data_IF_905687995665
#
_entry.id   IF_905687995665
#
_cell.length_a   1.000
_cell.length_b   1.000
_cell.length_c   1.000
_cell.angle_alpha   90.00
_cell.angle_beta   90.00
_cell.angle_gamma   90.00
#
_symmetry.space_group_name_H-M   'P 1'
#
loop_
_entity.id
_entity.type
_entity.pdbx_description
1 polymer ?
#
# COMPACT_ATOMS: atom_id res chain seq x y z
N UNK A 1 -2.61 22.83 -17.46
CA UNK A 1 -2.79 22.21 -16.09
C UNK A 1 -4.13 22.76 -15.68
N UNK A 2 -5.05 22.12 -15.04
CA UNK A 2 -6.03 22.65 -14.21
C UNK A 2 -5.76 22.10 -13.22
N UNK A 3 -4.97 23.35 -12.28
CA UNK A 3 -5.09 23.58 -10.75
C UNK A 3 -6.11 23.34 -9.65
N UNK A 4 -7.32 23.20 -10.45
CA UNK A 4 -8.46 23.34 -9.48
C UNK A 4 -9.61 22.20 -9.62
N UNK A 5 -9.26 21.56 -8.65
CA UNK A 5 -10.14 20.08 -8.56
C UNK A 5 -11.43 20.24 -7.41
N UNK A 6 -12.50 19.56 -8.32
CA UNK A 6 -13.94 19.74 -8.20
C UNK A 6 -14.25 18.73 -6.62
N UNK A 7 -13.32 18.01 -6.85
CA UNK A 7 -13.53 16.73 -5.83
C UNK A 7 -12.16 16.22 -5.25
N UNK A 8 -11.51 16.17 -3.89
CA UNK A 8 -10.34 15.00 -3.39
C UNK A 8 -10.52 14.14 -3.96
N UNK A 9 -11.04 13.53 -4.94
CA UNK A 9 -10.98 11.96 -5.52
C UNK A 9 -9.99 12.02 -6.94
N UNK A 10 -10.28 13.64 -7.00
CA UNK A 10 -9.70 13.80 -8.59
C UNK A 10 -7.92 14.06 -8.10
N UNK A 11 -7.63 14.16 -7.15
CA UNK A 11 -6.26 14.63 -6.99
C UNK A 11 -5.86 13.37 -6.13
N UNK A 12 -6.49 12.09 -6.73
CA UNK A 12 -6.03 10.71 -6.40
C UNK A 12 -4.74 10.25 -7.35
N UNK A 13 -3.78 9.76 -7.36
CA UNK A 13 -2.70 9.55 -8.24
C UNK A 13 -2.14 10.31 -8.92
N UNK A 14 -0.66 10.17 -10.12
CA UNK A 14 -0.49 10.96 -10.54
C UNK A 14 0.45 11.88 -9.63
N UNK A 15 1.18 10.45 -8.86
CA UNK A 15 2.14 10.71 -7.50
C UNK A 15 4.21 11.01 -8.15
N UNK A 16 4.25 11.86 -7.86
CA UNK A 16 5.95 12.08 -8.31
C UNK A 16 6.94 10.83 -8.18
N UNK A 17 8.13 10.70 -8.92
CA UNK A 17 9.28 9.74 -9.00
C UNK A 17 10.09 10.81 -8.55
N UNK A 18 10.72 10.45 -7.69
CA UNK A 18 12.21 11.06 -7.25
C UNK A 18 13.55 10.17 -7.16
N UNK A 19 14.38 11.02 -7.95
CA UNK A 19 15.34 10.49 -8.22
C UNK A 19 16.13 10.10 -6.56
N UNK A 20 16.49 8.95 -5.76
CA UNK A 20 17.06 9.55 -4.56
C UNK A 20 18.70 8.85 -4.42
N UNK A 21 19.49 10.18 -5.39
CA UNK A 21 20.99 10.16 -5.90
C UNK A 21 22.34 10.08 -4.77
N UNK A 22 21.59 11.01 -3.78
CA UNK A 22 22.43 10.67 -1.91
C UNK A 22 22.65 9.35 -1.41
N UNK A 23 21.23 9.08 -0.94
CA UNK A 23 20.94 7.37 -1.15
C UNK A 23 21.60 6.62 -1.61
N UNK A 24 21.29 6.43 -3.52
CA UNK A 24 21.69 5.55 -4.06
C UNK A 24 23.75 5.45 -4.41
N UNK A 25 24.22 7.02 -4.09
CA UNK A 25 25.65 6.86 -3.83
C UNK A 25 26.39 6.84 -2.76
N UNK A 26 25.70 6.96 -1.15
CA UNK A 26 26.24 6.21 -0.12
C UNK A 26 26.04 4.95 -0.22
N UNK A 27 24.94 4.30 -0.53
CA UNK A 27 24.86 2.59 -0.33
C UNK A 27 25.42 2.21 -1.67
N UNK A 28 26.42 2.87 -2.76
CA UNK A 28 27.16 2.39 -4.11
C UNK A 28 26.12 1.62 -4.92
N UNK A 29 25.31 2.02 -4.92
CA UNK A 29 24.52 1.35 -6.50
C UNK A 29 24.84 1.80 -7.24
N UNK A 30 25.23 0.72 -8.36
CA UNK A 30 25.73 1.07 -9.76
C UNK A 30 24.33 1.41 -10.45
N UNK A 31 22.91 1.36 -10.07
CA UNK A 31 21.30 1.88 -10.88
C UNK A 31 20.98 3.07 -10.20
N UNK A 32 20.36 3.52 -10.84
CA UNK A 32 19.52 4.55 -10.86
C UNK A 32 18.18 4.55 -9.72
N UNK A 33 18.42 4.74 -8.83
CA UNK A 33 17.01 4.50 -7.73
C UNK A 33 16.20 5.29 -7.45
N UNK A 34 14.72 5.30 -7.92
CA UNK A 34 13.50 6.29 -8.40
C UNK A 34 12.47 5.56 -7.36
N UNK A 35 11.98 6.91 -6.26
CA UNK A 35 11.15 6.25 -5.63
C UNK A 35 9.16 6.78 -6.00
N UNK A 36 8.88 6.22 -5.97
CA UNK A 36 7.19 6.08 -6.66
C UNK A 36 6.77 6.85 -5.22
N UNK A 37 6.23 8.23 -5.13
CA UNK A 37 6.35 8.82 -3.64
C UNK A 37 4.55 8.62 -3.38
N UNK A 38 4.03 7.40 -3.31
CA UNK A 38 2.81 7.31 -2.92
C UNK A 38 2.04 8.37 -1.75
N UNK A 39 3.14 8.70 -1.03
CA UNK A 39 2.74 9.35 0.42
C UNK A 39 2.22 10.81 -0.23
N UNK A 40 2.41 11.22 -1.55
CA UNK A 40 1.93 12.67 -2.61
C UNK A 40 -0.01 12.86 -2.79
N UNK A 41 -0.71 10.87 -2.52
CA UNK A 41 -1.76 11.05 -2.76
C UNK A 41 -2.58 11.82 -1.48
N UNK A 42 -3.71 12.44 -1.60
CA UNK A 42 -4.39 13.37 -0.64
C UNK A 42 -4.58 12.88 0.89
N UNK A 43 -4.16 11.82 0.94
CA UNK A 43 -5.03 10.88 2.27
C UNK A 43 -3.32 10.20 2.57
N UNK A 44 -2.47 10.51 1.78
CA UNK A 44 -0.50 10.12 2.23
C UNK A 44 -0.14 8.63 2.21
N UNK A 45 -1.48 8.46 1.27
CA UNK A 45 -1.15 6.89 1.16
C UNK A 45 -1.13 6.39 -0.40
N UNK A 46 -0.54 4.82 -0.85
CA UNK A 46 -1.14 4.25 -2.01
C UNK A 46 -2.51 4.02 -1.57
N UNK A 47 -3.04 3.55 -0.61
CA UNK A 47 -4.40 3.33 -0.55
C UNK A 47 -5.47 4.21 -1.02
N UNK A 48 -5.20 5.31 -1.12
CA UNK A 48 -6.35 6.16 -1.71
C UNK A 48 -6.85 5.59 -3.27
N UNK A 49 -5.73 5.16 -3.66
CA UNK A 49 -6.09 4.53 -5.16
C UNK A 49 -7.22 3.16 -5.14
N UNK A 50 -6.53 2.22 -4.15
CA UNK A 50 -7.34 1.20 -3.81
C UNK A 50 -9.02 1.84 -3.13
N UNK A 51 -8.71 2.39 -2.15
CA UNK A 51 -10.07 2.89 -1.80
C UNK A 51 -10.85 3.52 -2.85
N UNK A 52 -10.51 4.46 -3.79
CA UNK A 52 -11.28 5.18 -4.61
C UNK A 52 -11.93 4.03 -5.73
N UNK A 53 -11.26 3.55 -6.52
CA UNK A 53 -11.31 1.90 -7.54
C UNK A 53 -12.37 1.29 -6.94
N UNK A 54 -11.91 0.86 -5.70
CA UNK A 54 -12.46 -0.15 -5.08
C UNK A 54 -14.71 0.53 -4.96
N UNK A 55 -14.40 1.60 -4.74
CA UNK A 55 -15.81 2.40 -4.65
C UNK A 55 -16.56 2.30 -5.86
N UNK A 56 -15.86 3.30 -7.32
CA UNK A 56 -16.07 3.30 -8.52
C UNK A 56 -16.45 2.00 -9.07
N UNK A 57 -15.79 0.97 -8.64
CA UNK A 57 -16.21 -0.54 -9.40
C UNK A 57 -17.33 -0.73 -8.60
N UNK A 58 -17.90 -0.79 -7.49
CA UNK A 58 -19.42 -0.95 -6.84
C UNK A 58 -20.45 0.10 -7.90
N UNK A 59 -20.00 1.43 -7.72
CA UNK A 59 -20.85 2.37 -8.40
C UNK A 59 -20.96 2.36 -9.48
N UNK A 60 -19.86 1.35 -11.00
CA UNK A 60 -20.41 1.02 -12.13
C UNK A 60 -20.77 -0.39 -12.26
N UNK A 61 -20.75 -1.71 -11.16
CA UNK A 61 -21.84 -2.60 -11.07
C UNK A 61 -23.27 -2.79 -10.59
N UNK A 62 -23.39 -1.57 -10.23
CA UNK A 62 -24.77 -1.17 -10.10
C UNK A 62 -25.00 -1.67 -8.65
N UNK A 63 -24.25 -1.83 -7.82
CA UNK A 63 -24.79 -2.07 -6.61
C UNK A 63 -25.22 -1.47 -5.85
N UNK A 64 -24.86 -0.31 -5.88
CA UNK A 64 -25.35 1.22 -4.71
C UNK A 64 -26.65 1.75 -5.19
N UNK A 65 -26.88 1.84 -4.12
CA UNK A 65 -28.61 2.74 -3.40
C UNK A 65 -28.14 3.90 -2.62
N UNK A 66 -29.27 4.18 -2.48
CA UNK A 66 -29.45 5.63 -1.01
C UNK A 66 -29.04 5.28 -0.06
N UNK A 67 -29.58 4.08 0.45
CA UNK A 67 -28.95 2.78 2.17
C UNK A 67 -27.53 2.52 1.82
N UNK A 68 -27.16 2.48 0.83
CA UNK A 68 -25.90 1.20 0.78
C UNK A 68 -24.56 1.92 2.09
N UNK A 69 -24.66 0.82 2.51
CA UNK A 69 -23.38 1.13 3.75
C UNK A 69 -22.10 0.07 3.08
N UNK A 70 -21.02 0.90 3.13
CA UNK A 70 -19.45 -0.08 2.85
C UNK A 70 -18.95 -0.23 3.98
N UNK A 71 -18.72 -1.88 3.80
CA UNK A 71 -17.62 -2.56 4.94
C UNK A 71 -16.35 -3.07 4.81
N UNK A 72 -15.58 -2.72 5.82
CA UNK A 72 -14.19 -3.04 5.50
C UNK A 72 -13.50 -3.83 6.73
N UNK A 73 -13.00 -4.14 7.04
CA UNK A 73 -12.19 -5.32 8.40
C UNK A 73 -10.43 -4.79 7.79
N UNK A 74 -9.87 -3.54 8.45
CA UNK A 74 -8.87 -2.68 8.39
C UNK A 74 -8.39 -2.01 9.55
N UNK A 75 -7.32 -2.29 10.15
CA UNK A 75 -6.94 -1.28 11.00
C UNK A 75 -5.84 -0.02 10.15
N UNK A 76 -5.30 -0.17 8.64
CA UNK A 76 -4.54 0.25 8.39
C UNK A 76 -4.87 1.95 7.78
N UNK A 77 -4.14 1.86 6.48
CA UNK A 77 -4.39 3.08 5.39
C UNK A 77 -5.46 2.65 4.79
N UNK A 78 -5.73 1.58 4.00
CA UNK A 78 -6.98 1.10 2.85
C UNK A 78 -8.14 2.04 3.98
N UNK A 79 -8.72 1.89 5.82
CA UNK A 79 -9.58 2.43 6.47
C UNK A 79 -9.66 3.63 6.15
N UNK A 80 -8.41 4.86 6.43
CA UNK A 80 -8.27 6.04 6.29
C UNK A 80 -8.83 6.16 4.43
N UNK A 81 -8.48 5.63 3.51
CA UNK A 81 -8.70 5.59 2.54
C UNK A 81 -10.08 5.55 2.32
N UNK A 82 -10.67 4.54 2.53
CA UNK A 82 -12.17 3.97 2.26
C UNK A 82 -12.90 5.46 2.81
N UNK A 83 -12.65 5.71 4.64
CA UNK A 83 -13.37 7.03 5.18
C UNK A 83 -13.59 8.08 4.30
N UNK A 84 -12.52 8.62 3.58
CA UNK A 84 -11.98 9.94 3.09
C UNK A 84 -12.80 9.99 1.73
N UNK A 85 -12.91 8.72 0.95
CA UNK A 85 -13.53 8.38 -0.46
C UNK A 85 -14.98 8.80 -0.20
N UNK A 86 -15.48 7.58 0.73
CA UNK A 86 -16.93 7.52 1.11
C UNK A 86 -17.12 8.86 1.60
N UNK A 87 -16.83 9.82 2.62
CA UNK A 87 -17.13 11.20 3.05
C UNK A 87 -17.40 12.17 1.67
N UNK A 88 -16.41 11.85 0.63
CA UNK A 88 -16.15 12.73 -0.40
C UNK A 88 -17.44 12.87 -1.50
N UNK A 89 -17.89 11.17 -1.53
CA UNK A 89 -18.84 10.56 -2.40
C UNK A 89 -20.08 10.67 -1.60
N UNK A 90 -20.62 10.65 -0.09
CA UNK A 90 -21.56 10.91 0.58
C UNK A 90 -22.15 9.45 0.66
N UNK A 91 -21.18 8.39 0.93
CA UNK A 91 -21.75 7.10 1.47
C UNK A 91 -21.58 6.60 2.86
N UNK A 92 -22.13 6.28 3.49
CA UNK A 92 -22.12 5.46 4.59
C UNK A 92 -20.27 4.29 5.09
N UNK A 93 -19.88 4.53 6.16
CA UNK A 93 -18.78 3.55 5.95
C UNK A 93 -18.74 2.88 7.38
N UNK A 94 -19.10 0.98 7.29
CA UNK A 94 -18.35 0.66 8.75
C UNK A 94 -17.04 0.20 8.35
N UNK A 95 -16.24 0.55 9.77
CA UNK A 95 -14.81 0.12 9.67
C UNK A 95 -15.01 -1.16 11.05
N UNK A 96 -14.52 -2.42 10.76
CA UNK A 96 -14.08 -3.19 11.85
C UNK A 96 -12.98 -3.60 12.43
N UNK A 97 -12.31 -3.11 13.43
CA UNK A 97 -10.78 -3.80 13.80
C UNK A 97 -10.87 -4.25 15.25
N UNK A 98 -9.37 -4.57 15.48
CA UNK A 98 -9.23 -4.58 17.01
C UNK A 98 -8.85 -3.68 17.57
N UNK A 99 -9.26 -3.88 19.03
CA UNK A 99 -9.65 -2.09 19.95
C UNK A 99 -8.33 -2.20 20.00
N UNK A 100 -6.74 -2.73 19.76
CA UNK A 100 -5.60 -2.23 20.35
C UNK A 100 -5.40 -1.79 19.08
N UNK A 101 -5.83 -1.11 18.25
CA UNK A 101 -4.93 -0.68 17.28
C UNK A 101 -4.81 0.65 17.63
N UNK A 102 -4.05 1.32 16.74
CA UNK A 102 -3.74 2.99 17.14
C UNK A 102 -4.54 3.97 17.27
N UNK A 103 -4.72 4.91 18.05
CA UNK A 103 -6.21 5.55 18.69
C UNK A 103 -6.28 6.51 17.25
N UNK A 104 -5.18 7.04 16.72
CA UNK A 104 -4.57 8.12 15.91
C UNK A 104 -5.45 7.61 14.43
N UNK A 105 -5.21 6.26 13.88
CA UNK A 105 -6.22 5.92 12.97
C UNK A 105 -7.58 5.59 13.61
N UNK A 106 -7.91 5.42 14.60
CA UNK A 106 -9.38 5.40 14.84
C UNK A 106 -9.79 6.76 14.99
N UNK A 107 -9.25 7.44 15.24
CA UNK A 107 -9.88 9.19 15.22
C UNK A 107 -9.83 9.52 13.59
N UNK A 108 -8.66 9.53 13.04
CA UNK A 108 -8.80 10.12 11.30
C UNK A 108 -10.15 9.11 11.02
N UNK A 109 -10.26 7.99 11.08
CA UNK A 109 -11.19 7.40 10.56
C UNK A 109 -12.63 7.97 10.91
N UNK A 110 -13.16 8.04 12.05
CA UNK A 110 -14.25 8.46 12.58
C UNK A 110 -14.28 10.22 12.37
N UNK A 111 -13.38 10.85 12.29
CA UNK A 111 -13.48 12.33 11.54
C UNK A 111 -13.75 12.59 10.45
N UNK A 112 -13.35 11.39 9.57
CA UNK A 112 -14.11 11.31 7.68
C UNK A 112 -15.65 11.03 8.39
N UNK A 113 -15.79 10.47 9.58
CA UNK A 113 -17.72 10.45 9.81
C UNK A 113 -18.12 8.79 9.50
N UNK A 114 -16.91 7.57 9.65
CA UNK A 114 -16.73 6.57 9.32
C UNK A 114 -17.58 5.84 10.75
N UNK A 115 -18.43 4.95 10.94
CA UNK A 115 -18.77 4.21 12.29
C UNK A 115 -17.12 3.31 12.64
N UNK A 116 -16.63 3.05 13.55
CA UNK A 116 -15.50 2.15 14.04
C UNK A 116 -15.91 1.48 15.08
N UNK A 117 -15.74 0.09 14.72
CA UNK A 117 -16.47 -0.97 15.38
C UNK A 117 -15.32 -1.78 16.33
N UNK A 118 -14.97 -1.85 17.55
CA UNK A 118 -13.72 -2.11 18.05
C UNK A 118 -14.12 -3.75 18.51
N UNK A 119 -13.26 -4.38 18.21
CA UNK A 119 -13.40 -6.41 18.07
C UNK A 119 -12.71 -6.41 19.39
N UNK A 120 -12.49 -7.81 20.19
CA UNK A 120 -11.74 -7.82 21.45
C UNK A 120 -10.38 -8.70 20.66
N UNK A 121 -9.01 -7.50 21.21
CA UNK A 121 -7.81 -7.99 20.85
C UNK A 121 -7.22 -9.05 20.65
N UNK A 122 -7.67 -9.92 21.56
CA UNK A 122 -7.41 -11.28 21.22
C UNK A 122 -8.26 -11.98 20.41
N UNK A 123 -8.75 -11.73 19.50
CA UNK A 123 -9.85 -12.32 18.16
C UNK A 123 -8.63 -11.73 16.86
N UNK A 124 -8.22 -10.68 17.64
CA UNK A 124 -7.25 -9.78 15.90
C UNK A 124 -7.81 -9.63 14.76
N UNK A 125 -7.35 -9.85 13.85
CA UNK A 125 -8.13 -8.98 12.56
C UNK A 125 -9.24 -10.49 12.15
N UNK A 126 -8.94 -11.34 12.24
CA UNK A 126 -10.01 -12.65 12.41
C UNK A 126 -11.20 -12.08 12.73
N UNK A 127 -11.27 -11.75 14.34
CA UNK A 127 -12.23 -11.71 14.61
C UNK A 127 -12.99 -10.02 13.97
N UNK A 128 -12.24 -9.29 14.08
CA UNK A 128 -12.57 -7.99 12.63
C UNK A 128 -13.37 -8.37 11.45
N UNK A 129 -12.59 -9.40 10.65
CA UNK A 129 -13.22 -9.88 9.73
C UNK A 129 -14.47 -10.89 9.83
N UNK A 130 -14.78 -11.29 10.97
CA UNK A 130 -16.18 -12.30 11.18
C UNK A 130 -17.03 -11.28 11.77
N UNK A 131 -16.63 -9.80 12.18
CA UNK A 131 -17.59 -8.97 12.66
C UNK A 131 -18.04 -8.40 11.56
N UNK A 132 -17.27 -7.86 10.62
CA UNK A 132 -17.43 -7.16 9.03
C UNK A 132 -18.65 -8.26 8.11
N UNK A 133 -18.36 -9.08 8.53
CA UNK A 133 -18.79 -10.47 7.29
C UNK A 133 -20.90 -10.73 8.14
N UNK A 134 -20.81 -10.48 9.39
CA UNK A 134 -21.82 -10.34 10.13
C UNK A 134 -22.61 -8.85 10.11
N UNK A 135 -21.90 -8.28 9.67
CA UNK A 135 -22.26 -7.06 9.31
C UNK A 135 -23.54 -6.96 7.79
N UNK A 136 -22.41 -7.51 6.86
CA UNK A 136 -23.27 -7.59 5.52
C UNK A 136 -23.93 -8.89 5.66
N UNK A 137 -23.96 -9.88 6.76
CA UNK A 137 -24.86 -10.94 6.80
C UNK A 137 -26.24 -10.23 7.10
N UNK A 138 -26.55 -9.22 8.07
CA UNK A 138 -27.83 -8.70 8.55
C UNK A 138 -28.09 -7.66 7.97
N UNK A 139 -27.47 -7.17 7.32
CA UNK A 139 -27.72 -5.38 6.35
C UNK A 139 -27.18 -6.07 5.15
N UNK A 140 -28.59 -6.10 4.17
CA UNK A 140 -28.86 -6.45 2.70
C UNK A 140 -28.32 -4.81 1.78
N UNK A 141 -28.45 -3.48 2.63
CA UNK A 141 -27.74 -2.57 1.34
C UNK A 141 -25.95 -2.65 1.90
N UNK A 142 -25.38 -3.45 3.02
CA UNK A 142 -24.35 -3.85 2.93
C UNK A 142 -22.97 -4.19 2.00
N UNK A 143 -22.14 -3.68 1.72
CA UNK A 143 -21.21 -3.90 0.63
C UNK A 143 -20.24 -4.14 1.47
N UNK A 144 -19.48 -5.36 1.40
CA UNK A 144 -17.99 -5.93 2.06
C UNK A 144 -16.74 -5.50 0.56
N UNK A 145 -15.95 -4.13 0.91
CA UNK A 145 -14.97 -3.88 0.31
C UNK A 145 -14.19 -5.35 -0.15
N UNK A 146 -13.56 -6.23 0.53
CA UNK A 146 -12.17 -6.98 0.45
C UNK A 146 -11.51 -6.72 -0.34
N UNK A 147 -10.53 -5.76 0.43
CA UNK A 147 -9.09 -5.37 -0.49
C UNK A 147 -8.22 -6.41 -1.09
N UNK A 148 -8.38 -7.60 -0.73
CA UNK A 148 -7.97 -8.54 -0.56
C UNK A 148 -8.34 -9.93 -1.72
N UNK A 149 -9.29 -9.86 -2.15
CA UNK A 149 -10.15 -9.99 -3.25
C UNK A 149 -10.80 -9.35 -4.17
N UNK A 150 -10.96 -7.98 -4.16
CA UNK A 150 -11.43 -7.24 -5.09
C UNK A 150 -10.19 -6.81 -6.16
N UNK A 151 -10.95 -7.35 -7.45
CA UNK A 151 -10.31 -7.26 -8.49
C UNK A 151 -9.69 -5.69 -8.58
N UNK A 152 -10.68 -4.75 -8.14
CA UNK A 152 -10.68 -3.11 -8.27
C UNK A 152 -9.53 -2.83 -7.51
N UNK A 153 -8.55 -3.36 -6.64
CA UNK A 153 -7.35 -3.34 -5.90
C UNK A 153 -6.15 -3.31 -7.09
N UNK A 154 -6.05 -4.51 -7.74
CA UNK A 154 -4.94 -4.81 -8.40
C UNK A 154 -5.14 -3.67 -10.09
N UNK A 155 -6.22 -3.36 -10.25
CA UNK A 155 -6.91 -2.92 -11.01
C UNK A 155 -6.25 -1.41 -11.04
N UNK A 156 -6.22 -0.77 -9.76
CA UNK A 156 -5.91 0.98 -9.89
C UNK A 156 -4.56 0.36 -9.44
N UNK A 157 -3.39 -0.72 -9.81
CA UNK A 157 -2.45 -0.08 -10.23
C UNK A 157 -2.15 -0.42 -11.60
N UNK A 158 -2.53 -1.31 -12.16
CA UNK A 158 -2.86 -1.62 -13.61
C UNK A 158 -3.21 -0.08 -14.18
N UNK A 159 -3.96 -0.05 -14.05
CA UNK A 159 -4.49 1.44 -14.89
C UNK A 159 -3.89 2.42 -14.71
N UNK A 160 -3.39 2.62 -13.38
CA UNK A 160 -3.02 3.82 -12.83
C UNK A 160 -1.63 3.78 -12.51
N UNK A 161 -0.93 3.57 -11.51
CA UNK A 161 0.67 3.68 -10.87
C UNK A 161 1.81 2.57 -12.02
N UNK A 162 0.91 1.79 -12.45
CA UNK A 162 2.02 1.21 -13.60
C UNK A 162 1.85 2.36 -14.60
N UNK A 163 1.22 2.90 -15.51
CA UNK A 163 1.25 3.80 -16.73
C UNK A 163 1.71 4.68 -16.32
N UNK A 164 1.54 5.19 -15.25
CA UNK A 164 2.12 6.96 -13.74
C UNK A 164 4.15 6.48 -14.47
N UNK A 165 4.21 5.48 -14.01
CA UNK A 165 5.36 4.94 -13.62
C UNK A 165 6.69 5.04 -15.08
N UNK A 166 5.68 4.40 -16.31
CA UNK A 166 5.87 4.16 -17.46
C UNK A 166 6.25 5.54 -18.56
N UNK A 167 5.08 6.42 -18.19
CA UNK A 167 5.15 7.81 -18.72
C UNK A 167 6.40 8.53 -18.21
N UNK A 168 6.68 8.58 -16.58
CA UNK A 168 7.51 9.32 -16.18
C UNK A 168 9.18 8.70 -16.14
N UNK A 169 9.22 7.54 -16.73
CA UNK A 169 10.21 7.20 -17.39
C UNK A 169 10.62 7.55 -18.65
N UNK A 170 9.48 7.42 -19.25
CA UNK A 170 9.51 6.87 -20.77
C UNK A 170 9.93 5.52 -21.02
N UNK A 171 9.41 4.93 -20.30
CA UNK A 171 9.22 3.47 -20.45
C UNK A 171 10.99 2.50 -19.85
N UNK A 172 11.75 3.45 -19.45
CA UNK A 172 12.53 3.59 -19.41
C UNK A 172 12.93 2.31 -17.43
N UNK A 173 12.38 1.57 -16.90
CA UNK A 173 12.13 0.72 -16.09
C UNK A 173 12.84 -0.72 -16.13
N UNK A 174 13.92 -0.91 -15.32
CA UNK A 174 14.27 -2.25 -15.62
C UNK A 174 13.85 -3.06 -14.33
N UNK A 175 13.90 -2.69 -13.37
CA UNK A 175 13.26 -3.47 -12.71
C UNK A 175 12.54 -2.42 -11.26
N UNK A 176 11.15 -3.53 -10.85
CA UNK A 176 10.32 -2.80 -9.82
C UNK A 176 10.47 -3.75 -8.70
N UNK A 177 10.86 -2.73 -7.50
CA UNK A 177 10.68 -3.33 -6.19
C UNK A 177 9.20 -2.56 -5.12
N UNK A 178 8.62 -3.73 -4.91
CA UNK A 178 7.71 -3.38 -4.19
C UNK A 178 7.17 -3.91 -2.71
N UNK A 179 7.19 -3.68 -1.40
CA UNK A 179 6.49 -4.79 -0.51
C UNK A 179 5.15 -5.17 -0.40
N UNK A 180 5.46 -6.28 0.04
CA UNK A 180 3.70 -6.57 -0.12
C UNK A 180 2.64 -7.02 0.83
N UNK A 181 1.51 -5.88 0.53
CA UNK A 181 0.59 -6.51 1.36
C UNK A 181 -0.40 -6.97 0.61
N UNK A 182 -1.18 -6.35 -0.33
CA UNK A 182 -2.29 -7.20 -0.64
C UNK A 182 -1.43 -7.77 -2.40
N UNK A 183 -0.47 -7.28 -2.71
CA UNK A 183 0.12 -7.99 -3.98
C UNK A 183 -0.20 -7.19 -5.03
N UNK A 184 -1.27 -5.69 -4.84
CA UNK A 184 -2.08 -5.17 -5.87
C UNK A 184 -0.99 -4.69 -6.93
N UNK A 185 0.15 -4.10 -6.22
CA UNK A 185 1.00 -3.04 -6.84
C UNK A 185 2.20 -3.91 -7.95
N UNK A 186 2.23 -5.49 -7.63
CA UNK A 186 2.71 -5.91 -8.63
C UNK A 186 2.80 -6.56 -9.89
N UNK A 187 1.41 -5.69 -9.91
CA UNK A 187 0.70 -6.42 -11.29
C UNK A 187 1.61 -5.67 -12.26
N UNK A 188 2.24 -5.54 -13.49
CA UNK A 188 2.79 -4.81 -14.53
C UNK A 188 2.01 -5.52 -15.58
N UNK A 189 2.17 -4.35 -16.79
CA UNK A 189 1.91 -4.71 -18.06
C UNK A 189 3.09 -5.02 -18.99
N UNK A 190 4.36 -4.66 -18.30
CA UNK A 190 5.46 -4.76 -19.32
C UNK A 190 6.35 -6.08 -19.06
N UNK A 191 6.45 -7.39 -19.72
CA UNK A 191 7.41 -8.38 -19.67
C UNK A 191 8.46 -8.69 -19.48
N UNK A 192 9.33 -7.65 -20.21
CA UNK A 192 10.60 -7.25 -19.83
C UNK A 192 11.27 -6.86 -18.76
N UNK A 193 9.87 -6.06 -17.45
CA UNK A 193 10.30 -5.54 -15.88
C UNK A 193 10.50 -6.90 -15.29
N UNK A 194 11.53 -7.02 -14.61
CA UNK A 194 12.20 -7.60 -13.61
C UNK A 194 11.39 -7.24 -12.15
N UNK A 195 10.72 -7.87 -11.77
CA UNK A 195 9.47 -7.80 -10.31
C UNK A 195 10.04 -8.31 -8.98
N UNK A 196 10.15 -7.52 -8.34
CA UNK A 196 10.36 -7.71 -7.14
C UNK A 196 9.85 -7.86 -5.58
N UNK A 197 9.66 -8.70 -5.21
CA UNK A 197 8.68 -8.52 -3.98
C UNK A 197 9.43 -8.78 -2.61
N UNK A 198 9.02 -7.91 -1.73
CA UNK A 198 9.46 -7.56 -0.46
C UNK A 198 8.41 -7.60 0.71
N UNK A 199 9.33 -9.08 1.44
CA UNK A 199 8.33 -9.75 2.70
C UNK A 199 9.14 -9.08 4.27
N UNK A 200 8.95 -9.46 5.30
CA UNK A 200 9.57 -9.58 6.28
C UNK A 200 10.38 -10.71 6.61
N UNK A 201 11.31 -10.29 7.29
CA UNK A 201 12.09 -11.79 7.44
C UNK A 201 11.57 -13.00 8.02
N UNK A 202 10.97 -12.53 9.57
CA UNK A 202 10.38 -12.79 10.38
C UNK A 202 9.11 -13.93 10.19
N UNK A 203 8.00 -12.95 8.61
CA UNK A 203 6.83 -13.43 8.35
C UNK A 203 7.19 -13.80 6.63
N UNK A 204 8.52 -14.48 6.34
CA UNK A 204 8.42 -14.33 4.64
C UNK A 204 7.53 -15.75 4.20
N UNK A 205 6.49 -15.89 4.38
CA UNK A 205 5.33 -16.51 3.41
C UNK A 205 5.65 -16.53 2.24
N UNK A 206 6.22 -15.94 1.33
CA UNK A 206 6.26 -15.80 0.36
C UNK A 206 7.39 -16.53 -0.46
N UNK A 207 8.42 -16.43 0.53
CA UNK A 207 9.78 -17.31 0.68
C UNK A 207 9.15 -19.32 1.02
N UNK A 208 8.41 -19.36 1.66
CA UNK A 208 7.69 -20.54 2.19
C UNK A 208 8.13 -20.98 3.16
N UNK A 209 8.08 -19.59 4.10
CA UNK A 209 8.08 -20.00 5.82
C UNK A 209 7.04 -19.35 6.53
N UNK A 210 7.18 -20.26 7.74
CA UNK A 210 6.16 -20.05 8.69
C UNK A 210 5.79 -18.06 8.83
N UNK A 211 4.47 -18.25 9.00
CA UNK A 211 4.07 -16.71 9.52
C UNK A 211 4.61 -16.29 10.73
N UNK A 212 5.19 -15.17 11.08
CA UNK A 212 5.79 -14.46 12.55
C UNK A 212 5.75 -12.87 12.52
N UNK A 213 5.52 -12.86 14.08
CA UNK A 213 5.41 -11.45 14.47
C UNK A 213 6.52 -10.43 13.58
N UNK A 214 6.19 -9.38 12.95
CA UNK A 214 7.38 -8.16 12.80
C UNK A 214 7.07 -6.64 12.71
N UNK A 215 7.71 -6.06 13.20
CA UNK A 215 7.51 -4.40 12.73
C UNK A 215 7.46 -3.35 11.49
N UNK A 216 6.88 -4.57 11.14
CA UNK A 216 6.85 -3.40 9.24
C UNK A 216 5.59 -3.57 9.09
N UNK A 217 4.67 -1.86 9.15
CA UNK A 217 2.84 -2.34 9.29
C UNK A 217 2.99 -2.28 7.81
N UNK A 218 1.77 -2.60 7.45
CA UNK A 218 1.27 -2.61 6.06
C UNK A 218 1.52 -3.53 5.05
N UNK A 219 2.72 -4.43 5.23
CA UNK A 219 2.95 -6.01 4.17
C UNK A 219 2.98 -6.99 5.41
N UNK A 220 3.31 -8.00 4.70
CA UNK A 220 3.53 -9.52 5.30
C UNK A 220 2.32 -9.71 6.39
N UNK A 221 1.29 -10.00 5.29
CA UNK A 221 -0.22 -10.27 6.09
C UNK A 221 -0.45 -11.64 7.20
N UNK A 222 0.91 -12.67 6.92
CA UNK A 222 0.51 -14.22 7.43
C UNK A 222 0.06 -15.08 6.58
N UNK A 223 -0.07 -14.34 5.44
CA UNK A 223 -0.38 -15.11 4.11
C UNK A 223 -0.31 -14.76 3.09
N UNK A 224 0.23 -16.45 2.08
CA UNK A 224 0.87 -15.86 0.60
C UNK A 224 -1.28 -14.95 -0.16
N UNK A 225 -1.02 -13.38 -0.02
CA UNK A 225 -2.32 -12.71 -1.21
C UNK A 225 -2.76 -13.35 -2.00
N UNK A 226 -4.36 -13.41 -2.50
CA UNK A 226 -4.67 -13.77 -3.51
C UNK A 226 -4.39 -13.27 -4.81
N UNK A 227 -4.07 -11.92 -4.75
CA UNK A 227 -3.46 -10.98 -6.04
C UNK A 227 -1.93 -11.56 -6.53
N UNK A 228 -1.35 -12.41 -5.72
CA UNK A 228 0.43 -12.62 -5.60
C UNK A 228 0.40 -14.07 -6.88
N UNK A 229 1.30 -13.42 -7.88
CA UNK A 229 1.46 -14.36 -8.75
C UNK A 229 3.27 -14.83 -9.13
N UNK A 230 3.42 -16.23 -8.69
CA UNK A 230 4.73 -16.46 -8.67
C UNK A 230 5.74 -16.20 -10.40
N UNK A 231 4.50 -16.30 -10.73
CA UNK A 231 4.69 -15.88 -12.36
C UNK A 231 5.16 -14.47 -12.95
N UNK A 232 4.49 -13.39 -12.16
CA UNK A 232 5.09 -12.19 -12.39
C UNK A 232 6.15 -11.49 -11.53
N UNK A 233 6.28 -12.39 -10.48
CA UNK A 233 7.28 -12.15 -9.32
C UNK A 233 8.78 -12.64 -9.62
N UNK A 234 9.72 -11.73 -9.97
CA UNK A 234 11.63 -12.82 -10.70
C UNK A 234 12.05 -12.83 -9.17
N UNK A 235 11.72 -12.56 -8.02
CA UNK A 235 12.34 -12.55 -6.97
C UNK A 235 12.01 -12.55 -5.42
N UNK A 236 12.01 -12.83 -4.75
CA UNK A 236 11.52 -12.27 -3.20
C UNK A 236 12.55 -12.21 -2.25
N UNK A 237 12.54 -10.76 -1.80
CA UNK A 237 13.28 -10.65 -0.76
C UNK A 237 12.93 -10.46 0.79
N UNK A 238 13.15 -10.96 1.68
CA UNK A 238 13.13 -10.91 2.72
C UNK A 238 13.89 -9.72 3.60
N UNK A 239 13.45 -8.91 4.29
CA UNK A 239 14.08 -7.74 5.20
C UNK A 239 13.91 -7.67 6.94
N UNK A 240 15.02 -7.33 7.36
CA UNK A 240 14.01 -7.33 9.04
C UNK A 240 13.71 -6.01 9.52
N UNK A 241 13.27 -6.41 10.37
CA UNK A 241 12.59 -4.89 11.03
C UNK A 241 13.84 -3.86 11.03
N UNK A 242 15.25 -4.18 11.90
CA UNK A 242 16.05 -3.42 11.64
C UNK A 242 16.22 -2.62 10.50
N UNK A 243 16.71 -3.48 9.21
CA UNK A 243 17.11 -2.99 8.21
C UNK A 243 15.95 -1.77 7.31
N UNK A 244 14.64 -2.40 7.74
CA UNK A 244 13.75 -1.27 7.58
C UNK A 244 13.66 -0.12 8.24
N UNK A 245 13.83 0.10 9.20
CA UNK A 245 13.62 0.74 10.22
C UNK A 245 14.61 1.96 9.65
N UNK A 246 16.40 1.32 9.89
CA UNK A 246 17.37 2.18 9.46
C UNK A 246 17.71 2.79 8.08
N UNK A 247 17.18 1.58 7.29
CA UNK A 247 16.88 2.61 5.66
C UNK A 247 16.08 3.62 5.53
N UNK A 248 14.44 3.84 6.29
CA UNK A 248 13.53 4.65 6.55
C UNK A 248 14.58 6.19 6.66
N UNK A 249 15.44 5.45 7.95
CA UNK A 249 16.05 7.24 8.71
C UNK A 249 16.96 7.43 7.86
N UNK A 250 17.71 6.30 7.13
CA UNK A 250 19.10 7.23 6.43
C UNK A 250 18.18 7.75 5.39
N UNK A 251 17.37 7.35 4.95
CA UNK A 251 16.55 7.95 3.71
C UNK A 251 16.06 9.51 4.13
N UNK A 252 15.05 9.49 5.23
CA UNK A 252 15.05 10.47 5.77
C UNK A 252 16.18 11.81 6.17
N UNK A 253 17.27 11.29 6.91
CA UNK A 253 18.43 12.15 6.81
C UNK A 253 18.98 12.60 5.03
N UNK A 254 19.11 11.55 4.45
CA UNK A 254 19.88 11.62 3.00
C UNK A 254 19.09 12.20 2.07
N UNK A 255 17.68 12.09 1.97
CA UNK A 255 17.14 12.85 0.71
C UNK A 255 16.06 14.06 1.39
N UNK A 256 16.09 13.99 2.74
CA UNK A 256 15.19 14.81 3.11
C UNK A 256 13.69 14.43 3.50
N UNK A 257 13.42 12.54 3.15
CA UNK A 257 11.91 12.04 2.58
C UNK A 257 11.84 11.55 3.76
N UNK A 258 11.00 12.27 4.69
CA UNK A 258 10.03 10.87 5.77
C UNK A 258 9.08 9.98 5.43
N UNK A 259 9.77 8.83 4.87
CA UNK A 259 9.14 7.71 4.32
C UNK A 259 9.09 6.67 5.05
N UNK A 260 7.98 5.62 5.04
CA UNK A 260 7.44 5.06 6.58
C UNK A 260 8.55 3.61 6.23
N UNK A 261 7.93 2.70 7.50
CA UNK A 261 8.83 1.50 7.44
C UNK A 261 8.99 0.52 6.35
N UNK A 262 7.79 0.25 5.95
CA UNK A 262 7.14 -0.48 4.33
C UNK A 262 8.02 0.16 3.44
N UNK A 263 8.31 1.06 2.88
CA UNK A 263 8.96 2.46 2.14
C UNK A 263 10.58 1.81 2.49
N UNK A 264 11.12 2.10 3.81
CA UNK A 264 12.27 1.08 4.29
C UNK A 264 12.38 0.16 4.07
N UNK A 265 12.04 -0.74 4.00
CA UNK A 265 12.38 -2.46 3.50
C UNK A 265 12.08 -2.52 2.12
N UNK A 266 11.23 -2.20 1.30
CA UNK A 266 11.50 -1.74 -0.24
C UNK A 266 12.86 -1.47 -0.63
N UNK A 267 12.99 0.10 -0.37
CA UNK A 267 14.33 0.64 -0.30
C UNK A 267 15.59 -0.04 0.01
N UNK A 268 15.70 -1.03 1.27
CA UNK A 268 16.83 -1.81 1.52
C UNK A 268 16.89 -2.90 0.59
N UNK A 269 15.91 -3.70 0.52
CA UNK A 269 15.80 -4.33 -1.50
C UNK A 269 16.60 -3.81 -2.33
N UNK A 270 15.81 -2.32 -2.97
CA UNK A 270 16.55 -1.89 -4.34
C UNK A 270 17.32 -1.61 -4.18
N UNK A 271 18.66 -1.14 -3.08
CA UNK A 271 19.94 -0.44 -2.51
C UNK A 271 20.59 -2.20 -3.11
N UNK A 272 20.35 -3.21 -2.28
CA UNK A 272 21.21 -4.26 -2.27
C UNK A 272 20.89 -4.86 -3.80
N UNK A 273 19.84 -5.10 -4.39
CA UNK A 273 19.78 -4.95 -5.99
C UNK A 273 20.88 -3.92 -6.93
N UNK A 274 20.83 -2.84 -6.13
CA UNK A 274 21.59 -2.04 -7.00
C UNK A 274 22.89 -2.15 -6.75
N UNK A 275 23.55 -2.81 -6.17
CA UNK A 275 24.80 -3.03 -5.89
C UNK A 275 25.38 -4.03 -6.86
N UNK A 276 24.39 -4.89 -7.37
CA UNK A 276 24.84 -5.70 -7.90
C UNK A 276 25.79 -5.67 -9.39
N UNK A 277 26.90 -6.16 -10.25
CA UNK A 277 27.31 -5.77 -11.17
C UNK A 277 26.47 -4.93 -12.25
N UNK A 278 25.62 -6.23 -12.71
CA UNK A 278 24.76 -5.90 -13.54
C UNK A 278 23.87 -4.85 -13.61
N UNK A 279 23.58 -4.24 -12.77
CA UNK A 279 22.99 -3.52 -12.48
C UNK A 279 23.33 -2.05 -12.47
N UNK A 280 24.02 -1.88 -13.45
CA UNK A 280 24.84 -0.65 -13.92
C UNK A 280 24.56 -0.09 -15.29
N UNK A 281 24.19 1.10 -14.78
CA UNK A 281 23.29 1.71 -15.57
C UNK A 281 21.66 1.70 -15.91
N UNK A 282 21.14 0.42 -15.16
CA UNK A 282 19.87 0.20 -14.93
C UNK A 282 19.06 1.09 -14.09
N UNK A 283 17.63 1.50 -14.23
CA UNK A 283 16.61 2.21 -13.59
C UNK A 283 15.68 1.19 -12.79
N UNK A 284 15.73 1.78 -11.32
CA UNK A 284 15.43 0.64 -10.11
C UNK A 284 13.95 1.53 -9.74
N UNK A 285 12.90 1.16 -10.46
CA UNK A 285 11.60 1.84 -9.12
C UNK A 285 11.40 1.21 -7.68
N UNK A 286 11.09 1.99 -7.46
CA UNK A 286 10.58 1.67 -5.72
C UNK A 286 9.36 2.39 -5.29
N UNK A 287 8.62 1.39 -5.26
CA UNK A 287 7.25 1.78 -4.40
C UNK A 287 7.84 2.17 -3.15
N UNK A 288 6.98 3.56 -2.62
CA UNK A 288 7.06 3.83 -1.09
C UNK A 288 5.61 4.45 -0.87
N UNK A 289 5.21 3.76 0.04
CA UNK A 289 3.64 3.65 -0.15
C UNK A 289 3.26 4.69 0.68
N UNK A 290 3.56 4.98 1.89
CA UNK A 290 2.90 6.06 2.91
C UNK A 290 4.67 7.03 3.50
N UNK A 291 3.78 7.38 4.39
CA UNK A 291 5.49 8.12 5.19
C UNK A 291 5.24 7.67 6.68
N UNK A 292 6.31 8.35 7.19
CA UNK A 292 6.56 8.17 8.50
C UNK A 292 5.94 8.77 9.46
N UNK A 293 4.90 9.77 9.59
CA UNK A 293 4.21 10.26 10.71
C UNK A 293 3.10 9.42 11.09
N UNK A 294 2.52 8.36 10.17
CA UNK A 294 1.91 7.49 10.70
C UNK A 294 2.19 6.79 11.74
N UNK A 295 3.73 6.48 11.85
CA UNK A 295 4.43 5.42 12.73
C UNK A 295 4.96 5.96 13.53
N UNK A 296 4.61 7.06 14.33
CA UNK A 296 5.73 8.11 15.40
C UNK A 296 5.46 7.12 17.05
N UNK A 297 4.64 7.18 17.11
CA UNK A 297 4.14 6.45 18.12
C UNK A 297 4.67 5.06 18.67
N UNK A 298 5.11 4.35 17.17
CA UNK A 298 5.90 3.13 17.30
C UNK A 298 7.33 3.02 17.09
N UNK A 299 8.33 4.04 16.64
CA UNK A 299 9.65 4.46 16.29
C UNK A 299 10.38 4.85 17.49
#
# INVERSE_FOLDING_TARGET
>A
MKNVYNSITEMVGRTPLLSLNKLAKQCKSKARILGKCEFYNPLFSVKDRVALKMIEAAEAGGEINENTVFVEATSGNTGIGLAAMCAAKGYKLVITMPENMSQERIMLMRHFGAEVILTPKDDGMKGALAKAELLVERNPDAIMMKQFYNEANPDAHRFGTSIEILEDTGGEVDVLVSAVGTSGTLITNNPDLSVVAVEPKSSAVLNGRPAGAHKIPGIGAGFVPPFYNDNLVNEVMDITDEEALDTARETAKSEGLPVGISAGAALCAALKIGQRPEMKGKNIVVILPDAIERYLSVI
#
